data_IF_690386583912
#
_entry.id   IF_690386583912
#
_cell.length_a   1.000
_cell.length_b   1.000
_cell.length_c   1.000
_cell.angle_alpha   90.00
_cell.angle_beta   90.00
_cell.angle_gamma   90.00
#
_symmetry.space_group_name_H-M   'P 1'
#
loop_
_entity.id
_entity.type
_entity.pdbx_description
1 polymer ?
#
# COMPACT_ATOMS: atom_id res chain seq x y z
N UNK A 1 29.96 2.87 -2.98
CA UNK A 1 28.99 1.76 -3.03
C UNK A 1 27.89 1.87 -2.40
N UNK A 2 26.82 1.68 -2.76
CA UNK A 2 25.65 2.84 -2.38
C UNK A 2 24.28 1.40 -2.33
N UNK A 3 23.70 0.90 -1.92
CA UNK A 3 22.68 0.13 -1.60
C UNK A 3 20.87 0.57 -2.17
N UNK A 4 20.68 -0.08 -2.75
CA UNK A 4 18.91 0.71 -2.79
C UNK A 4 17.95 -0.25 -2.33
N UNK A 5 17.19 0.33 -1.45
CA UNK A 5 15.56 -0.46 -1.02
C UNK A 5 14.45 0.21 -1.96
N UNK A 6 13.63 -0.52 -2.10
CA UNK A 6 12.34 -0.14 -2.32
C UNK A 6 11.25 -0.24 -1.00
N UNK A 7 10.32 0.23 -1.04
CA UNK A 7 9.49 0.59 0.22
C UNK A 7 9.06 -0.45 1.10
N UNK A 8 9.04 -1.94 0.02
CA UNK A 8 8.73 -2.82 0.92
C UNK A 8 10.24 -3.60 1.98
N UNK A 9 11.02 -3.40 1.05
CA UNK A 9 12.37 -4.05 1.61
C UNK A 9 12.60 -2.83 2.78
N UNK A 10 12.38 -1.24 2.71
CA UNK A 10 12.16 -0.42 3.85
C UNK A 10 11.48 -1.16 4.75
N UNK A 11 10.89 -1.62 4.84
CA UNK A 11 9.89 -1.55 5.63
C UNK A 11 10.22 -3.20 6.26
N UNK A 12 10.74 -4.27 5.89
CA UNK A 12 11.36 -5.44 6.40
C UNK A 12 12.63 -4.94 6.72
N UNK A 13 13.23 -3.65 6.30
CA UNK A 13 14.61 -3.78 7.09
C UNK A 13 14.24 -3.41 8.62
N UNK A 14 12.88 -2.40 8.65
CA UNK A 14 12.29 -1.80 9.70
C UNK A 14 12.09 -2.93 11.00
N UNK A 15 11.32 -3.74 10.25
CA UNK A 15 10.87 -4.65 11.16
C UNK A 15 12.09 -5.87 11.44
N UNK A 16 12.69 -5.75 11.19
CA UNK A 16 13.88 -6.94 11.19
C UNK A 16 15.28 -6.22 12.03
N UNK A 17 14.80 -4.85 12.50
CA UNK A 17 15.74 -4.04 12.61
C UNK A 17 15.90 -4.13 14.34
N UNK A 18 17.15 -3.62 14.98
CA UNK A 18 17.32 -3.56 16.50
C UNK A 18 16.36 -2.44 17.34
N UNK A 19 15.77 -1.39 16.72
CA UNK A 19 14.70 -0.49 17.39
C UNK A 19 13.53 -1.53 18.20
N UNK A 20 13.32 -0.18 18.60
CA UNK A 20 12.42 -1.05 19.85
C UNK A 20 10.63 -1.01 19.09
N UNK A 21 10.29 -1.95 19.36
CA UNK A 21 8.90 -1.90 19.07
C UNK A 21 7.70 -0.78 18.55
N UNK A 22 7.74 0.02 19.79
CA UNK A 22 7.26 1.15 19.46
C UNK A 22 7.99 2.16 18.42
N UNK A 23 9.37 2.40 18.27
CA UNK A 23 9.46 2.97 17.23
C UNK A 23 9.36 2.61 15.95
N UNK A 24 9.53 1.47 15.84
CA UNK A 24 9.54 0.31 14.69
C UNK A 24 7.73 0.65 14.21
N UNK A 25 7.02 0.12 15.13
CA UNK A 25 5.48 0.77 14.43
C UNK A 25 5.59 2.01 14.17
N UNK A 26 5.60 2.86 15.10
CA UNK A 26 5.38 4.31 14.44
C UNK A 26 6.13 4.79 12.92
N UNK A 27 7.56 4.04 12.54
CA UNK A 27 7.87 3.94 11.33
C UNK A 27 7.18 3.26 10.45
N UNK A 28 6.55 2.51 10.58
CA UNK A 28 5.92 1.69 9.40
C UNK A 28 4.02 2.48 9.63
N UNK A 29 3.92 2.64 10.19
CA UNK A 29 2.56 4.07 10.45
C UNK A 29 2.68 5.37 10.19
N UNK A 30 4.05 5.90 9.94
CA UNK A 30 4.01 7.19 9.06
C UNK A 30 4.19 6.22 7.10
N UNK A 31 4.74 5.25 7.12
CA UNK A 31 4.65 4.69 5.53
C UNK A 31 3.45 4.54 4.92
N UNK A 32 2.48 3.63 6.35
CA UNK A 32 1.10 3.65 5.95
C UNK A 32 0.52 4.64 5.73
N UNK A 33 0.55 5.63 6.65
CA UNK A 33 -0.47 6.96 6.35
C UNK A 33 0.14 7.80 5.17
N UNK A 34 1.39 7.35 4.81
CA UNK A 34 2.00 8.16 3.56
C UNK A 34 1.40 7.85 2.47
N UNK A 35 1.59 6.12 2.19
CA UNK A 35 0.92 5.23 0.68
C UNK A 35 -0.34 5.51 1.10
N UNK A 36 -1.40 5.59 1.97
CA UNK A 36 -2.43 5.95 1.86
C UNK A 36 -3.06 6.95 1.40
N UNK A 37 -2.57 8.09 1.50
CA UNK A 37 -2.34 9.46 1.24
C UNK A 37 -2.37 9.49 -0.43
N UNK A 38 -1.21 9.49 -1.24
CA UNK A 38 -1.12 8.68 -2.15
C UNK A 38 -2.28 7.94 -3.06
N UNK A 39 -2.75 6.49 -2.52
CA UNK A 39 -3.62 6.34 -2.74
C UNK A 39 -5.20 6.71 -3.34
N UNK A 40 -5.43 7.71 -1.86
CA UNK A 40 -6.59 8.07 -2.04
C UNK A 40 -6.30 9.06 -3.46
N UNK A 41 -5.42 10.35 -3.20
CA UNK A 41 -4.88 11.36 -4.62
C UNK A 41 -5.41 10.29 -5.99
N UNK A 42 -4.83 9.04 -6.16
CA UNK A 42 -4.77 7.98 -7.42
C UNK A 42 -6.71 7.37 -6.96
N UNK A 43 -7.00 7.15 -6.24
CA UNK A 43 -8.52 7.03 -6.41
C UNK A 43 -9.55 7.96 -6.39
N UNK A 44 -9.55 9.11 -5.80
CA UNK A 44 -10.17 10.49 -6.00
C UNK A 44 -10.33 10.97 -7.13
N UNK A 45 -8.94 10.37 -8.19
CA UNK A 45 -8.73 10.69 -9.64
C UNK A 45 -9.86 10.03 -10.75
N UNK A 46 -9.79 8.63 -11.02
CA UNK A 46 -10.78 7.28 -11.08
C UNK A 46 -11.99 7.44 -10.58
N UNK A 47 -12.35 8.28 -9.53
CA UNK A 47 -13.55 7.98 -8.73
C UNK A 47 -13.69 6.77 -8.28
N UNK A 48 -12.91 5.68 -8.13
CA UNK A 48 -12.65 5.23 -7.68
C UNK A 48 -12.50 4.94 -5.45
N UNK A 49 -12.54 4.01 -4.87
CA UNK A 49 -12.37 4.35 -3.41
C UNK A 49 -10.90 3.35 -2.85
N UNK A 50 -10.32 3.90 -1.94
CA UNK A 50 -9.04 3.04 -2.15
C UNK A 50 -9.20 2.93 -0.22
N UNK A 51 -8.94 2.19 0.08
CA UNK A 51 -9.03 1.89 1.89
C UNK A 51 -7.70 1.97 2.84
N UNK A 52 -7.23 1.54 4.05
CA UNK A 52 -6.03 1.85 4.56
C UNK A 52 -5.25 1.03 4.12
N UNK A 53 -3.70 1.69 4.22
CA UNK A 53 -2.40 1.10 3.78
C UNK A 53 -2.09 0.48 4.83
N UNK A 54 -1.63 -1.15 4.62
CA UNK A 54 -1.19 -2.07 5.67
C UNK A 54 -0.20 -2.92 5.00
N UNK A 55 0.98 -2.80 6.26
CA UNK A 55 2.05 -3.42 5.61
C UNK A 55 1.89 -4.98 6.42
N UNK A 56 1.80 -6.05 5.34
CA UNK A 56 1.94 -7.33 5.73
C UNK A 56 3.27 -7.61 5.44
N UNK A 57 4.00 -8.35 7.01
CA UNK A 57 5.30 -8.32 6.66
C UNK A 57 5.30 -10.15 5.77
N UNK A 58 6.36 -10.16 5.04
CA UNK A 58 6.70 -11.59 4.09
C UNK A 58 5.00 -11.58 3.19
N UNK A 59 4.10 -10.86 3.31
CA UNK A 59 2.76 -11.26 2.45
C UNK A 59 2.62 -10.57 1.67
N UNK A 60 3.13 -9.71 0.49
CA UNK A 60 2.89 -8.42 -0.14
C UNK A 60 3.48 -7.25 -0.33
N UNK A 61 3.89 -7.24 1.39
CA UNK A 61 4.51 -5.51 1.60
C UNK A 61 3.74 -4.62 2.32
N UNK A 62 4.09 -3.42 2.14
CA UNK A 62 3.02 -2.48 2.01
C UNK A 62 1.70 -1.80 0.74
N UNK A 63 0.31 -2.62 1.11
CA UNK A 63 -0.36 -2.90 0.38
C UNK A 63 -1.55 -1.56 0.64
N UNK A 64 -2.48 -1.13 -0.57
CA UNK A 64 -3.71 -0.37 -0.46
C UNK A 64 -5.08 -1.43 -1.08
N UNK A 65 -5.91 -1.76 -0.40
CA UNK A 65 -7.49 -1.96 -1.24
C UNK A 65 -8.26 -1.14 -2.20
N UNK A 66 -8.27 -1.22 -3.07
CA UNK A 66 -8.84 -0.39 -4.21
C UNK A 66 -10.38 -1.34 -4.49
N UNK A 67 -11.22 -0.23 -4.05
CA UNK A 67 -12.56 -0.79 -4.81
C UNK A 67 -13.90 0.06 -5.47
N UNK A 68 -14.70 -0.31 -6.00
CA UNK A 68 -15.92 0.73 -6.96
C UNK A 68 -16.45 1.17 -5.95
N UNK A 69 -16.85 2.24 -6.50
CA UNK A 69 -17.29 3.63 -5.76
C UNK A 69 -19.07 3.12 -5.54
N UNK A 70 -19.62 2.48 -6.62
CA UNK A 70 -20.83 1.55 -6.95
C UNK A 70 -20.74 0.23 -7.91
N UNK A 71 -21.83 -0.32 -7.50
CA UNK A 71 -21.92 -1.35 -8.44
C UNK A 71 -22.04 -1.03 -9.78
N UNK A 72 -21.31 -1.86 -10.48
CA UNK A 72 -21.00 -2.11 -12.03
C UNK A 72 -20.53 -0.81 -12.38
N UNK A 73 -19.37 -0.15 -11.71
CA UNK A 73 -18.46 1.06 -12.29
C UNK A 73 -17.15 0.22 -12.77
N UNK A 74 -16.95 1.25 -13.94
CA UNK A 74 -15.99 0.47 -15.12
C UNK A 74 -14.53 0.26 -13.88
N UNK A 75 -13.80 -0.06 -13.78
CA UNK A 75 -12.56 0.19 -13.11
C UNK A 75 -11.52 0.48 -13.73
N UNK A 76 -10.31 1.03 -13.86
CA UNK A 76 -9.12 1.56 -14.19
C UNK A 76 -8.33 0.50 -14.48
N UNK A 77 -8.14 -0.18 -15.77
CA UNK A 77 -6.92 -0.73 -16.20
C UNK A 77 -5.46 -0.71 -15.66
N UNK A 78 -5.19 0.42 -14.99
CA UNK A 78 -4.28 1.01 -14.64
C UNK A 78 -3.50 0.45 -13.20
N UNK A 79 -4.98 0.19 -12.32
CA UNK A 79 -4.70 -0.80 -10.98
C UNK A 79 -4.86 -2.14 -11.00
N UNK A 80 -5.85 -2.58 -12.58
CA UNK A 80 -5.45 -4.06 -12.49
C UNK A 80 -4.49 -4.64 -13.07
N UNK A 81 -3.98 -3.87 -14.12
CA UNK A 81 -2.27 -4.04 -14.18
C UNK A 81 -1.71 -3.91 -12.95
N UNK A 82 -1.94 -3.65 -11.79
CA UNK A 82 -1.13 -3.86 -10.62
C UNK A 82 -1.43 -5.03 -9.54
N UNK A 83 -2.46 -5.68 -9.92
CA UNK A 83 -3.11 -6.75 -9.19
C UNK A 83 -3.87 -7.63 -10.17
N UNK A 84 -3.53 -8.13 -11.47
CA UNK A 84 -3.70 -8.59 -12.52
C UNK A 84 -4.33 -10.53 -11.77
N UNK A 85 -4.49 -10.94 -11.06
CA UNK A 85 -5.08 -11.70 -9.76
C UNK A 85 -6.48 -11.62 -9.03
N UNK A 86 -6.05 -10.01 -8.97
CA UNK A 86 -7.58 -9.56 -7.54
C UNK A 86 -8.81 -9.16 -8.88
N UNK A 87 -9.84 -9.12 -7.94
CA UNK A 87 -11.59 -9.12 -8.66
C UNK A 87 -11.61 -8.10 -7.97
N UNK A 88 -12.42 -7.53 -9.08
CA UNK A 88 -13.38 -5.99 -8.46
C UNK A 88 -14.54 -6.77 -7.99
N UNK A 89 -14.96 -6.40 -6.52
CA UNK A 89 -16.26 -6.90 -6.11
C UNK A 89 -17.61 -6.25 -6.63
#
# INVERSE_FOLDING_TARGET
MTKILNVNDLCDAIAASTLDDDTQRALIDTLETSVAHVAKVLADHYGIISEHAEYEGGFGGLCVNFRPAYEGQECPDVIDEGDEGGDWP
#
